data_IF_875045213353
#
_entry.id   IF_875045213353
#
_cell.length_a   1.000
_cell.length_b   1.000
_cell.length_c   1.000
_cell.angle_alpha   90.00
_cell.angle_beta   90.00
_cell.angle_gamma   90.00
#
_symmetry.space_group_name_H-M   'P 1'
#
loop_
_entity.id
_entity.type
_entity.pdbx_description
1 polymer ?
#
# COMPACT_ATOMS: atom_id res chain seq x y z
N UNK A 1 -17.35 -7.57 10.20
CA UNK A 1 -16.62 -6.49 10.69
C UNK A 1 -15.62 -6.57 9.73
N UNK A 2 -15.46 -5.00 9.77
CA UNK A 2 -14.35 -5.07 8.56
C UNK A 2 -13.39 -4.84 9.98
N UNK A 3 -12.13 -5.58 10.48
CA UNK A 3 -10.99 -5.10 11.32
C UNK A 3 -9.99 -4.30 10.68
N UNK A 4 -10.17 -3.18 11.64
CA UNK A 4 -9.34 -2.39 10.56
C UNK A 4 -7.65 -2.43 11.82
N UNK A 5 -6.46 -2.52 10.93
CA UNK A 5 -5.36 -2.13 12.10
C UNK A 5 -4.69 -1.51 12.64
N UNK A 6 -3.72 -1.28 13.36
CA UNK A 6 -2.87 -0.32 13.60
C UNK A 6 -1.36 -0.16 12.47
N UNK A 7 -1.18 -1.32 12.26
CA UNK A 7 0.08 -1.36 11.60
C UNK A 7 -0.03 -2.84 10.79
N UNK A 8 0.91 -2.79 9.41
CA UNK A 8 1.20 -4.05 8.86
C UNK A 8 2.55 -4.29 8.37
N UNK A 9 3.34 -5.24 8.67
CA UNK A 9 4.19 -5.58 8.77
C UNK A 9 4.66 -6.54 7.68
N UNK A 10 6.07 -7.21 7.44
CA UNK A 10 6.54 -7.90 6.66
C UNK A 10 6.02 -9.32 6.83
N UNK A 11 5.98 -9.79 8.08
CA UNK A 11 5.02 -11.00 8.65
C UNK A 11 3.87 -11.20 8.00
N UNK A 12 2.88 -10.14 7.92
CA UNK A 12 1.51 -10.39 7.68
C UNK A 12 1.51 -10.96 6.50
N UNK A 13 0.43 -11.95 6.10
CA UNK A 13 -0.08 -12.65 4.66
C UNK A 13 -1.21 -11.42 4.40
N UNK A 14 -1.59 -12.01 2.72
CA UNK A 14 -2.52 -11.43 2.52
C UNK A 14 -2.84 -10.24 1.75
N UNK A 15 -3.85 -9.44 1.07
CA UNK A 15 -4.14 -8.87 0.45
C UNK A 15 -5.02 -7.31 1.03
N UNK A 16 -4.31 -6.28 1.31
CA UNK A 16 -4.19 -5.61 2.18
C UNK A 16 -4.56 -4.01 1.24
N UNK A 17 -5.48 -3.18 1.80
CA UNK A 17 -5.97 -1.74 1.64
C UNK A 17 -5.19 -0.82 2.44
N UNK A 18 -4.62 -0.25 1.99
CA UNK A 18 -3.80 1.13 3.03
C UNK A 18 -4.15 2.49 2.59
N UNK A 19 -5.19 2.93 2.91
CA UNK A 19 -5.68 4.44 2.68
C UNK A 19 -4.76 5.64 3.07
N UNK A 20 -4.75 6.38 2.48
CA UNK A 20 -3.84 7.87 2.81
C UNK A 20 -4.63 8.86 2.25
N UNK A 21 -4.29 9.74 2.24
CA UNK A 21 -5.14 11.39 1.89
C UNK A 21 -5.11 11.25 0.29
N UNK A 22 -4.19 11.26 -0.59
CA UNK A 22 -3.79 11.28 -1.63
C UNK A 22 -4.13 9.95 -2.33
N UNK A 23 -4.33 9.00 -2.01
CA UNK A 23 -4.35 7.82 -2.85
C UNK A 23 -4.69 6.40 -1.97
N UNK A 24 -5.06 5.17 -2.29
CA UNK A 24 -5.28 3.99 -2.21
C UNK A 24 -4.27 3.30 -2.75
N UNK A 25 -3.38 2.12 -1.88
CA UNK A 25 -2.82 1.07 -1.75
C UNK A 25 -2.90 0.08 -1.87
N UNK A 26 -3.33 -1.02 -2.66
CA UNK A 26 -3.91 -2.28 -2.74
C UNK A 26 -2.49 -2.99 -2.91
N UNK A 27 -2.61 -3.73 -1.51
CA UNK A 27 -1.10 -4.26 -1.67
C UNK A 27 -1.65 -5.95 -1.63
N UNK A 28 -0.83 -6.71 -2.20
CA UNK A 28 -0.88 -8.27 -2.06
C UNK A 28 0.86 -8.98 -1.43
N UNK A 29 0.75 -8.75 0.12
CA UNK A 29 1.94 -9.55 0.14
C UNK A 29 2.19 -10.61 -0.15
N UNK A 30 1.54 -11.64 -0.55
CA UNK A 30 1.82 -13.02 -1.09
C UNK A 30 1.83 -12.81 -2.30
N UNK A 31 1.79 -12.26 -3.07
CA UNK A 31 1.96 -12.16 -4.62
C UNK A 31 3.60 -10.88 -4.68
N UNK A 32 3.53 -10.41 -3.57
CA UNK A 32 4.71 -9.18 -3.34
C UNK A 32 4.41 -8.28 -5.00
N UNK A 33 3.30 -7.71 -4.57
CA UNK A 33 2.49 -7.02 -5.74
C UNK A 33 1.39 -5.99 -5.01
N UNK A 34 1.22 -4.56 -6.00
CA UNK A 34 0.66 -3.96 -5.13
C UNK A 34 -0.09 -2.39 -6.52
N UNK A 35 -0.59 -2.30 -6.01
CA UNK A 35 -1.66 -1.29 -7.09
C UNK A 35 -1.37 0.16 -6.25
N UNK A 36 -1.00 1.42 -7.08
CA UNK A 36 -1.56 3.35 -6.00
C UNK A 36 -2.62 3.37 -7.37
N UNK A 37 -3.75 3.54 -6.23
CA UNK A 37 -4.94 4.66 -7.00
C UNK A 37 -5.00 5.50 -6.51
N UNK A 38 -4.44 7.01 -7.17
CA UNK A 38 -4.03 8.01 -7.02
C UNK A 38 -5.62 8.72 -6.87
N UNK A 39 -6.07 9.36 -5.82
CA UNK A 39 -7.33 10.36 -5.70
C UNK A 39 -7.16 11.56 -6.70
N UNK A 40 -6.21 11.77 -7.63
CA UNK A 40 -6.28 13.55 -8.48
C UNK A 40 -7.46 13.46 -9.08
N UNK A 41 -8.27 14.45 -9.63
CA UNK A 41 -9.15 15.06 -10.44
C UNK A 41 -8.35 14.35 -12.01
N UNK A 42 -7.41 14.13 -12.42
CA UNK A 42 -6.91 13.83 -13.56
C UNK A 42 -7.05 12.38 -13.48
N UNK A 43 -8.22 12.10 -13.80
CA UNK A 43 -8.56 10.38 -14.30
C UNK A 43 -7.44 9.74 -13.38
N UNK A 44 -7.72 8.94 -12.12
CA UNK A 44 -7.74 7.42 -11.88
C UNK A 44 -7.22 6.74 -11.90
N UNK A 45 -5.38 7.19 -12.46
CA UNK A 45 -4.15 6.75 -12.51
C UNK A 45 -3.71 5.08 -11.24
N UNK A 46 -4.29 4.25 -12.30
CA UNK A 46 -3.45 3.26 -11.12
C UNK A 46 -2.41 2.63 -11.96
N UNK A 47 -1.51 2.52 -10.79
CA UNK A 47 -0.51 2.18 -11.31
C UNK A 47 0.37 0.71 -10.48
N UNK A 48 0.30 0.08 -11.04
CA UNK A 48 0.88 -1.25 -10.50
C UNK A 48 2.56 -1.27 -10.13
N UNK A 49 2.86 -1.62 -9.43
CA UNK A 49 4.14 -2.17 -8.66
C UNK A 49 4.24 -3.00 -7.90
N UNK A 50 5.75 -3.60 -7.86
CA UNK A 50 6.14 -4.79 -6.99
C UNK A 50 6.51 -4.50 -5.84
N UNK A 51 6.01 -5.15 -5.19
CA UNK A 51 6.75 -5.20 -3.38
C UNK A 51 8.22 -5.57 -3.09
N UNK A 52 9.30 -4.78 -3.29
CA UNK A 52 10.25 -5.18 -3.13
C UNK A 52 10.90 -5.80 -1.50
N UNK A 53 10.00 -4.44 -0.36
CA UNK A 53 10.56 -4.56 0.35
C UNK A 53 9.26 -3.88 1.81
N UNK A 54 8.64 -3.89 2.55
CA UNK A 54 7.69 -3.12 3.54
C UNK A 54 8.68 -3.21 4.70
N UNK A 55 9.34 -2.10 4.80
CA UNK A 55 9.72 -1.87 6.07
C UNK A 55 8.76 -1.58 7.14
N UNK A 56 8.03 -0.17 6.99
CA UNK A 56 7.01 0.43 7.71
C UNK A 56 6.00 0.45 7.63
N UNK A 57 4.72 0.13 7.81
CA UNK A 57 3.03 0.61 7.38
C UNK A 57 2.67 0.78 8.66
N UNK A 58 1.81 1.84 9.16
CA UNK A 58 1.32 2.21 10.76
C UNK A 58 0.11 3.25 10.25
N UNK A 59 -0.65 3.91 11.51
CA UNK A 59 -1.59 4.61 11.65
C UNK A 59 -1.34 6.04 12.67
N UNK A 60 -0.58 6.75 12.07
CA UNK A 60 0.01 7.75 13.39
C UNK A 60 1.07 9.52 12.26
N UNK A 61 1.26 10.39 13.17
CA UNK A 61 2.04 11.05 12.17
C UNK A 61 3.63 11.41 13.13
N UNK A 62 4.45 11.62 12.54
CA UNK A 62 4.73 11.34 11.22
C UNK A 62 4.46 10.16 10.91
N UNK A 63 4.11 9.66 9.89
CA UNK A 63 3.51 7.89 9.05
C UNK A 63 4.31 7.92 7.50
N UNK A 64 5.49 6.78 7.96
CA UNK A 64 6.08 6.11 6.59
C UNK A 64 5.61 5.23 6.37
N UNK A 65 4.97 5.00 5.08
CA UNK A 65 4.39 3.81 4.54
C UNK A 65 5.85 3.49 3.49
N UNK A 66 7.60 3.41 3.91
CA UNK A 66 8.46 2.82 3.34
C UNK A 66 8.36 1.46 2.90
N UNK A 67 7.91 1.59 1.72
CA UNK A 67 7.41 0.88 0.66
C UNK A 67 9.06 1.25 -0.40
N UNK A 68 9.68 0.12 -0.58
CA UNK A 68 10.65 -0.36 -1.48
C UNK A 68 10.21 -1.01 -2.48
N UNK A 69 9.67 -0.44 -3.86
CA UNK A 69 8.80 -0.66 -5.40
C UNK A 69 9.67 -0.35 -6.23
N UNK A 70 9.21 -1.53 -7.11
CA UNK A 70 10.00 -1.74 -8.63
C UNK A 70 8.93 -1.47 -9.54
N UNK A 71 8.91 -0.78 -9.91
CA UNK A 71 8.09 -0.14 -11.26
C UNK A 71 8.80 -0.57 -12.36
N UNK A 72 7.35 -1.49 -13.11
CA UNK A 72 7.14 -2.47 -14.01
C UNK A 72 8.23 -1.79 -15.21
N UNK A 73 8.19 -0.34 -15.56
CA UNK A 73 9.11 0.39 -16.73
C UNK A 73 10.37 0.85 -16.38
N UNK A 74 10.63 1.49 -15.46
CA UNK A 74 11.56 2.05 -14.62
C UNK A 74 12.63 1.12 -13.94
N UNK A 75 12.72 -0.20 -13.51
CA UNK A 75 13.11 -1.09 -12.61
C UNK A 75 13.68 0.13 -11.50
N UNK A 76 13.78 1.16 -10.99
CA UNK A 76 13.98 2.06 -10.09
C UNK A 76 13.37 1.24 -8.73
N UNK A 77 14.05 1.43 -7.79
CA UNK A 77 13.50 1.14 -6.53
C UNK A 77 12.82 2.84 -5.63
N UNK A 78 11.85 2.85 -5.66
CA UNK A 78 11.50 4.27 -4.92
C UNK A 78 10.91 4.14 -3.40
N UNK A 79 11.46 5.05 -2.56
CA UNK A 79 10.90 4.79 -1.14
C UNK A 79 9.60 6.17 -1.15
N UNK A 80 8.50 5.34 -1.17
CA UNK A 80 7.34 6.53 -0.44
C UNK A 80 7.40 6.52 0.61
N UNK A 81 7.17 7.80 1.29
CA UNK A 81 6.70 8.51 3.00
C UNK A 81 5.44 9.02 2.68
N UNK A 82 4.12 8.64 3.29
CA UNK A 82 2.95 9.24 3.38
C UNK A 82 2.15 8.95 4.88
N UNK A 83 1.45 9.64 4.87
CA UNK A 83 0.35 9.51 5.68
C UNK A 83 -0.97 8.58 5.71
N UNK A 84 -0.78 7.42 6.49
CA UNK A 84 -1.52 6.28 6.16
C UNK A 84 -2.70 6.88 7.33
N UNK A 85 -4.43 6.69 6.63
CA UNK A 85 -5.22 6.89 7.30
C UNK A 85 -6.28 5.46 7.86
N UNK A 86 -5.95 4.14 7.27
CA UNK A 86 -6.68 3.16 7.46
C UNK A 86 -6.09 1.96 6.89
N UNK A 87 -5.82 1.11 7.66
CA UNK A 87 -5.27 -0.12 6.90
C UNK A 87 -6.26 -1.62 7.15
N UNK A 88 -6.84 -2.08 6.22
CA UNK A 88 -7.70 -3.23 6.24
C UNK A 88 -7.42 -4.14 5.60
N UNK A 89 -8.01 -5.65 5.37
CA UNK A 89 -7.67 -6.83 4.61
C UNK A 89 -8.67 -6.61 3.38
N UNK A 90 -8.24 -6.78 2.28
CA UNK A 90 -9.43 -6.95 1.29
C UNK A 90 -10.40 -7.98 1.63
N UNK A 91 -11.12 -7.54 1.87
CA UNK A 91 -12.02 -8.81 2.41
C UNK A 91 -12.31 -9.94 1.14
N UNK A 92 -11.89 -10.91 1.33
CA UNK A 92 -11.91 -12.39 -0.08
C UNK A 92 -13.74 -12.33 -0.06
N UNK A 93 -14.11 -11.67 -1.33
CA UNK A 93 -15.83 -11.43 -1.03
C UNK A 93 -15.60 -12.84 -1.52
N UNK A 94 -16.28 -13.59 -0.72
CA UNK A 94 -16.83 -15.24 -0.57
C UNK A 94 -18.18 -14.88 -1.82
#
# INVERSE_FOLDING_TARGET
MTTTVSALDASMDGAWTVLTQEAAYLLDLDARTGTRITHSAEAGEAEAFTIVRLDRCQIAAPMVLALELQAPVSRRIKLITTDVVSIRPMGVVE
#
